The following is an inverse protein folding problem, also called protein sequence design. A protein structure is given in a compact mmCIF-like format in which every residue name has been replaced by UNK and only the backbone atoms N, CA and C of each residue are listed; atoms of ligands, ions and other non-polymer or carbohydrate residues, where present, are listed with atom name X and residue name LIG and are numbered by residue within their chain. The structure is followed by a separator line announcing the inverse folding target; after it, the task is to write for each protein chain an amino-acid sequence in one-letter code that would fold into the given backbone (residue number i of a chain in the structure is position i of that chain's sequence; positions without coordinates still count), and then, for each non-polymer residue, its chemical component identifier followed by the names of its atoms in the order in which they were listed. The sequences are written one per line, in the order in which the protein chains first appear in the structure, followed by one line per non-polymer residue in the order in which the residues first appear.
data_IF_724179966797
#
_entry.id   IF_724179966797
#
_cell.length_a   1.000
_cell.length_b   1.000
_cell.length_c   1.000
_cell.angle_alpha   90.00
_cell.angle_beta   90.00
_cell.angle_gamma   90.00
#
_symmetry.space_group_name_H-M   'P 1'
#
loop_
_entity.id
_entity.type
_entity.pdbx_description
1 polymer ?
#
# COMPACT_ATOMS: atom_id res chain seq x y z
N UNK A 1 3.59 -13.97 -16.47
CA UNK A 1 2.48 -14.05 -16.82
C UNK A 1 1.96 -13.13 -17.78
N UNK A 2 1.47 -13.14 -18.69
CA UNK A 2 0.76 -11.95 -19.71
C UNK A 2 -0.85 -11.91 -19.12
N UNK A 3 -1.07 -11.12 -18.65
CA UNK A 3 -3.01 -10.63 -18.34
C UNK A 3 -3.04 -9.85 -19.43
N UNK A 4 -4.36 -9.84 -20.25
CA UNK A 4 -4.81 -8.85 -21.02
C UNK A 4 -4.78 -6.81 -19.95
N UNK A 5 -4.40 -5.88 -20.74
CA UNK A 5 -4.44 -4.58 -20.08
C UNK A 5 -6.04 -4.19 -19.46
N UNK A 6 -5.94 -4.01 -18.25
CA UNK A 6 -7.47 -3.34 -17.91
C UNK A 6 -7.86 -2.82 -18.98
N UNK A 7 -9.40 -2.63 -19.20
CA UNK A 7 -9.86 -1.64 -20.12
C UNK A 7 -10.16 -0.62 -19.79
N UNK A 8 -9.67 0.53 -20.92
CA UNK A 8 -9.68 2.18 -20.74
C UNK A 8 -10.77 2.51 -20.14
N UNK A 9 -12.04 1.68 -19.99
CA UNK A 9 -13.58 2.66 -19.63
C UNK A 9 -12.83 2.19 -18.02
N UNK A 10 -12.53 0.66 -17.79
CA UNK A 10 -12.09 0.88 -16.36
C UNK A 10 -11.51 1.78 -15.90
N UNK A 11 -9.79 1.60 -16.11
CA UNK A 11 -9.16 2.23 -15.82
C UNK A 11 -8.97 3.86 -15.93
N UNK A 12 -9.94 4.37 -17.00
CA UNK A 12 -10.49 6.19 -16.51
C UNK A 12 -11.46 6.23 -15.62
N UNK A 13 -12.29 4.95 -15.15
CA UNK A 13 -12.96 5.24 -13.59
C UNK A 13 -11.93 5.25 -12.11
N UNK A 14 -11.38 4.31 -12.31
CA UNK A 14 -10.09 3.75 -11.31
C UNK A 14 -9.35 5.45 -11.20
N UNK A 15 -8.71 6.05 -12.23
CA UNK A 15 -8.26 7.60 -12.38
C UNK A 15 -9.13 8.47 -11.45
N UNK A 16 -10.06 8.35 -12.25
CA UNK A 16 -11.21 9.27 -11.48
C UNK A 16 -11.55 9.39 -9.82
N UNK A 17 -12.18 8.35 -9.70
CA UNK A 17 -12.31 7.46 -8.26
C UNK A 17 -10.92 7.76 -7.84
N UNK A 18 -10.01 7.39 -8.00
CA UNK A 18 -8.44 8.24 -6.83
C UNK A 18 -8.40 9.46 -6.78
N UNK A 19 -8.71 10.07 -8.18
CA UNK A 19 -8.40 11.74 -7.78
C UNK A 19 -9.48 12.44 -6.91
N UNK A 20 -10.79 11.70 -6.80
CA UNK A 20 -12.00 12.33 -5.82
C UNK A 20 -11.61 11.93 -4.76
N UNK A 21 -11.51 10.91 -4.54
CA UNK A 21 -11.09 9.96 -2.96
C UNK A 21 -9.89 10.76 -2.04
N UNK A 22 -8.93 11.08 -2.83
CA UNK A 22 -7.41 12.03 -2.24
C UNK A 22 -8.48 13.00 -2.46
N UNK A 23 -9.35 14.01 -2.80
CA UNK A 23 -9.81 15.44 -2.98
C UNK A 23 -10.58 15.30 -1.59
N UNK A 24 -11.22 14.42 -1.06
CA UNK A 24 -12.30 13.68 -0.07
C UNK A 24 -11.60 13.95 0.62
N UNK A 25 -10.45 13.30 0.82
CA UNK A 25 -9.76 12.80 2.17
C UNK A 25 -9.40 13.81 2.68
N UNK A 26 -8.46 14.92 1.39
CA UNK A 26 -7.47 16.13 1.68
C UNK A 26 -8.31 16.77 2.50
N UNK A 27 -9.81 17.59 1.97
CA UNK A 27 -11.02 17.81 2.51
C UNK A 27 -11.38 17.57 3.62
N UNK A 28 -11.04 16.14 4.45
CA UNK A 28 -11.73 15.99 5.72
C UNK A 28 -10.48 16.19 6.78
N UNK A 29 -9.09 16.00 6.40
CA UNK A 29 -8.05 16.48 6.63
C UNK A 29 -7.85 17.89 7.27
N UNK A 30 -8.02 18.63 5.99
CA UNK A 30 -8.18 19.98 6.64
C UNK A 30 -9.21 20.40 7.18
N UNK A 31 -10.35 20.10 7.66
CA UNK A 31 -11.38 20.56 8.82
C UNK A 31 -11.13 20.02 10.37
N UNK A 32 -9.97 19.34 10.62
CA UNK A 32 -9.70 18.93 11.36
C UNK A 32 -8.34 19.32 12.28
N UNK A 33 -7.85 20.43 11.44
CA UNK A 33 -7.06 21.16 11.83
C UNK A 33 -5.99 21.02 13.09
N UNK A 34 -4.71 20.19 12.56
CA UNK A 34 -3.95 19.74 13.31
C UNK A 34 -2.51 20.85 13.59
N UNK A 35 -2.42 21.09 14.62
CA UNK A 35 -0.65 21.29 14.64
C UNK A 35 0.03 20.62 14.31
N UNK A 36 0.70 20.81 13.38
CA UNK A 36 1.84 19.43 12.71
C UNK A 36 2.80 19.86 13.48
N UNK A 37 3.51 19.12 14.31
CA UNK A 37 4.58 19.09 14.92
C UNK A 37 6.16 18.50 14.10
N UNK A 38 6.54 19.12 13.75
CA UNK A 38 8.18 18.28 12.85
C UNK A 38 9.45 18.27 13.46
N UNK A 39 9.59 17.26 13.13
CA UNK A 39 10.91 16.91 14.45
C UNK A 39 12.19 15.90 13.14
N UNK A 40 13.68 16.09 13.63
CA UNK A 40 14.83 15.73 12.79
C UNK A 40 15.10 14.20 13.30
N UNK A 41 14.44 13.07 12.80
CA UNK A 41 15.01 12.05 13.33
C UNK A 41 15.74 10.97 12.43
N UNK A 42 16.74 9.94 12.75
CA UNK A 42 17.51 9.04 12.14
C UNK A 42 18.04 10.28 10.14
N UNK A 43 18.57 11.37 10.19
CA UNK A 43 18.74 11.87 9.03
C UNK A 43 17.79 12.64 7.98
N UNK A 44 16.36 12.41 8.73
CA UNK A 44 14.99 12.56 8.10
C UNK A 44 14.34 13.53 8.82
N UNK A 45 13.27 14.23 8.31
CA UNK A 45 12.11 14.87 8.66
C UNK A 45 10.89 13.79 8.86
N UNK A 46 10.38 14.10 9.85
CA UNK A 46 9.16 13.36 10.87
C UNK A 46 8.13 14.29 10.74
N UNK A 47 6.94 14.02 10.84
CA UNK A 47 5.95 15.42 11.09
C UNK A 47 4.95 13.93 11.94
N UNK A 48 4.20 14.83 13.38
CA UNK A 48 2.96 14.56 13.96
C UNK A 48 1.70 15.50 14.22
N UNK A 49 0.91 14.84 14.53
CA UNK A 49 -0.04 13.50 14.56
C UNK A 49 0.75 12.55 13.43
N UNK A 50 1.35 11.35 13.71
CA UNK A 50 1.07 10.42 12.86
C UNK A 50 -0.06 10.39 12.09
N UNK A 51 -0.28 10.05 11.10
CA UNK A 51 -2.13 9.87 10.85
C UNK A 51 -2.62 8.75 11.58
N UNK A 52 -1.56 7.53 12.20
CA UNK A 52 -3.08 6.89 12.68
C UNK A 52 -3.15 7.18 13.93
N UNK A 53 -2.96 8.46 14.48
CA UNK A 53 -3.80 9.13 15.64
C UNK A 53 -5.05 9.33 15.15
N UNK A 54 -5.59 9.74 14.12
CA UNK A 54 -6.80 10.00 13.43
C UNK A 54 -7.99 8.99 13.37
N UNK A 55 -9.07 9.66 13.30
CA UNK A 55 -10.16 8.43 13.17
C UNK A 55 -10.16 8.56 11.24
N UNK A 56 -9.75 9.18 10.38
CA UNK A 56 -10.40 9.29 9.29
C UNK A 56 -9.00 8.67 8.50
N UNK A 57 -7.78 8.45 9.50
CA UNK A 57 -6.70 8.13 9.17
C UNK A 57 -6.48 6.79 8.43
N UNK A 58 -7.53 5.68 9.18
CA UNK A 58 -7.62 4.72 9.56
C UNK A 58 -8.80 4.00 9.12
N UNK A 59 -10.10 5.14 9.25
CA UNK A 59 -11.44 4.54 8.39
C UNK A 59 -11.39 6.06 7.28
N UNK A 60 -12.43 5.52 6.48
CA UNK A 60 -12.58 6.34 5.50
C UNK A 60 -13.90 7.90 5.84
N UNK A 61 -13.01 8.59 5.36
CA UNK A 61 -14.13 9.88 6.06
C UNK A 61 -15.47 9.63 4.89
N UNK A 62 -16.44 10.21 5.16
CA UNK A 62 -17.75 10.17 5.05
C UNK A 62 -17.94 10.40 2.97
N UNK A 63 -17.35 11.46 2.44
CA UNK A 63 -16.49 11.74 0.64
C UNK A 63 -15.80 10.92 0.73
N UNK A 64 -14.82 10.19 1.10
CA UNK A 64 -14.44 9.06 0.63
C UNK A 64 -15.58 7.72 0.73
N UNK A 65 -15.99 7.42 0.77
CA UNK A 65 -17.31 6.26 0.93
C UNK A 65 -18.11 6.25 -0.08
N UNK A 66 -18.51 7.68 -0.27
CA UNK A 66 -19.35 7.90 -1.34
C UNK A 66 -18.48 7.87 -3.03
N UNK A 67 -17.61 8.29 -2.86
CA UNK A 67 -16.71 8.13 -3.95
C UNK A 67 -16.72 6.67 -4.34
N UNK A 68 -16.38 5.68 -3.29
CA UNK A 68 -16.07 4.73 -3.27
C UNK A 68 -17.62 3.36 -3.89
N UNK A 69 -18.22 4.13 -3.07
CA UNK A 69 -20.14 3.77 -3.15
C UNK A 69 -20.08 3.98 -5.21
N UNK A 70 -19.77 4.98 -5.43
CA UNK A 70 -20.27 5.11 -6.89
C UNK A 70 -19.54 4.91 -7.59
N UNK A 71 -18.04 4.32 -7.39
CA UNK A 71 -16.71 3.53 -7.84
C UNK A 71 -17.36 2.09 -8.38
N UNK A 72 -17.74 1.52 -7.23
CA UNK A 72 -18.27 0.41 -7.28
C UNK A 72 -19.63 -0.10 -7.83
N UNK A 73 -20.73 1.20 -7.86
CA UNK A 73 -21.83 0.72 -8.78
C UNK A 73 -21.56 0.68 -10.08
N UNK A 74 -21.05 1.81 -10.52
CA UNK A 74 -20.27 2.04 -11.79
C UNK A 74 -19.46 0.60 -12.24
N UNK A 75 -18.98 -0.46 -11.51
CA UNK A 75 -18.16 -1.31 -12.09
C UNK A 75 -18.54 -2.40 -12.14
N UNK A 76 -19.87 -2.08 -11.13
CA UNK A 76 -21.26 -4.01 -11.37
C UNK A 76 -22.28 -3.13 -12.40
N UNK A 77 -22.12 -2.03 -12.90
CA UNK A 77 -23.35 -1.90 -14.13
C UNK A 77 -22.35 -2.40 -15.41
N UNK A 78 -21.37 -2.80 -15.43
CA UNK A 78 -20.56 -3.25 -16.83
C UNK A 78 -20.80 -4.91 -16.92
N UNK A 79 -21.43 -5.62 -15.81
CA UNK A 79 -21.89 -7.02 -15.84
C UNK A 79 -22.99 -6.86 -17.08
N UNK A 80 -22.63 -7.80 -18.05
CA UNK A 80 -23.68 -8.06 -19.19
C UNK A 80 -25.22 -8.72 -18.47
N UNK A 81 -26.31 -8.53 -19.02
CA UNK A 81 -27.46 -8.65 -18.24
C UNK A 81 -27.81 -9.90 -18.41
N UNK A 82 -26.87 -10.86 -19.47
CA UNK A 82 -27.59 -12.65 -20.02
C UNK A 82 -26.89 -13.46 -19.01
N UNK A 83 -26.03 -13.12 -17.95
CA UNK A 83 -25.58 -13.89 -17.25
C UNK A 83 -26.14 -14.39 -15.62
N UNK A 84 -27.48 -15.46 -15.84
CA UNK A 84 -27.78 -16.18 -14.69
C UNK A 84 -27.18 -17.44 -14.75
N UNK A 85 -26.10 -17.51 -14.10
CA UNK A 85 -25.15 -18.81 -13.90
C UNK A 85 -24.42 -18.89 -12.32
N UNK A 86 -24.74 -19.89 -12.09
CA UNK A 86 -24.06 -20.33 -10.70
C UNK A 86 -22.68 -20.47 -11.16
N UNK A 87 -22.24 -19.15 -10.43
CA UNK A 87 -20.78 -18.59 -10.00
C UNK A 87 -20.13 -17.86 -9.14
N UNK A 88 -19.53 -17.84 -8.00
CA UNK A 88 -19.87 -16.87 -7.16
C UNK A 88 -19.36 -15.46 -7.56
N UNK A 89 -20.81 -14.75 -6.98
CA UNK A 89 -20.76 -13.33 -8.08
C UNK A 89 -19.35 -12.66 -7.48
N UNK A 90 -18.48 -12.65 -8.23
CA UNK A 90 -17.10 -11.20 -8.65
C UNK A 90 -17.74 -9.84 -8.48
N UNK A 91 -18.85 -9.91 -7.42
CA UNK A 91 -19.17 -7.77 -7.24
C UNK A 91 -17.92 -6.78 -7.25
N UNK A 92 -18.19 -5.63 -7.46
CA UNK A 92 -17.19 -4.83 -7.23
C UNK A 92 -17.26 -4.36 -5.78
N UNK A 93 -16.48 -4.64 -4.94
CA UNK A 93 -16.88 -4.14 -3.69
C UNK A 93 -15.87 -3.57 -3.01
N UNK A 94 -15.60 -2.70 -2.08
CA UNK A 94 -14.12 -2.35 -1.32
C UNK A 94 -13.82 -3.93 -0.37
N UNK A 95 -12.68 -4.00 -0.48
CA UNK A 95 -11.77 -5.18 0.17
C UNK A 95 -11.00 -5.18 0.76
N UNK A 96 -10.20 -3.79 1.56
CA UNK A 96 -9.58 -3.17 2.29
C UNK A 96 -9.56 -2.14 1.86
N UNK A 97 -9.21 -1.67 3.14
CA UNK A 97 -8.80 0.28 3.79
C UNK A 97 -7.85 0.10 4.53
N UNK A 98 -6.46 0.89 4.04
CA UNK A 98 -5.32 1.24 5.08
C UNK A 98 -5.06 2.95 5.03
N UNK A 99 -4.22 3.13 5.32
CA UNK A 99 -4.38 4.56 5.71
C UNK A 99 -3.66 5.06 4.61
N UNK A 100 -2.75 4.59 3.53
CA UNK A 100 -2.64 5.04 2.07
C UNK A 100 -3.73 4.77 1.34
N UNK A 101 -4.21 3.78 1.78
CA UNK A 101 -4.28 2.53 0.03
C UNK A 101 -5.60 2.27 0.21
N UNK A 102 -6.98 2.05 -0.81
CA UNK A 102 -8.17 1.23 -0.50
C UNK A 102 -7.94 0.39 -1.43
N UNK A 103 -8.23 -0.91 -1.53
CA UNK A 103 -8.34 -1.78 -2.08
C UNK A 103 -10.06 -2.26 -2.56
N UNK A 104 -10.20 -2.58 -3.99
CA UNK A 104 -11.66 -2.25 -4.83
C UNK A 104 -11.60 -3.63 -5.44
N UNK A 105 -12.28 -4.97 -5.56
CA UNK A 105 -12.23 -5.72 -6.27
C UNK A 105 -12.95 -5.56 -7.37
N UNK A 106 -12.59 -5.70 -8.67
CA UNK A 106 -12.92 -5.24 -10.36
C UNK A 106 -13.31 -6.83 -10.82
N UNK A 107 -14.90 -6.94 -11.36
CA UNK A 107 -15.31 -8.01 -11.66
C UNK A 107 -14.42 -8.77 -13.12
N UNK A 108 -14.00 -9.78 -12.78
CA UNK A 108 -13.83 -10.36 -14.16
C UNK A 108 -14.48 -10.22 -15.60
N UNK A 109 -13.88 -9.51 -16.52
CA UNK A 109 -14.58 -9.89 -17.35
C UNK A 109 -14.94 -11.59 -17.94
N UNK A 110 -16.04 -12.17 -18.11
CA UNK A 110 -16.30 -13.21 -18.61
C UNK A 110 -16.48 -13.07 -20.03
N UNK A 111 -15.19 -13.76 -20.84
CA UNK A 111 -14.64 -13.38 -22.19
C UNK A 111 -16.01 -13.42 -23.13
N UNK A 112 -16.21 -12.76 -23.71
CA UNK A 112 -17.08 -12.59 -24.94
C UNK A 112 -16.41 -13.30 -26.44
N UNK A 113 -16.05 -14.57 -25.69
CA UNK A 113 -15.12 -15.12 -26.81
C UNK A 113 -16.28 -15.93 -28.02
N UNK A 114 -16.68 -15.77 -28.95
CA UNK A 114 -16.72 -16.90 -29.58
C UNK A 114 -16.63 -18.05 -29.05
N UNK A 115 -17.68 -19.07 -29.09
CA UNK A 115 -17.72 -20.48 -29.18
C UNK A 115 -16.45 -21.33 -30.04
N UNK A 116 -15.56 -21.08 -29.10
CA UNK A 116 -14.55 -21.80 -30.42
C UNK A 116 -15.26 -23.67 -30.70
N UNK A 117 -15.23 -23.89 -31.40
CA UNK A 117 -15.69 -25.09 -32.21
C UNK A 117 -14.55 -25.65 -32.09
N UNK A 118 -14.20 -26.99 -31.47
CA UNK A 118 -13.44 -28.23 -31.75
C UNK A 118 -11.86 -27.58 -31.71
N UNK A 119 -11.38 -28.22 -30.22
CA UNK A 119 -10.48 -28.95 -30.26
C UNK A 119 -8.69 -28.82 -30.20
N UNK A 120 -8.78 -27.33 -29.77
CA UNK A 120 -7.88 -26.83 -28.37
C UNK A 120 -7.97 -26.49 -27.54
N UNK A 121 -8.11 -27.03 -26.20
CA UNK A 121 -8.03 -25.82 -25.45
C UNK A 121 -6.50 -25.03 -24.74
N UNK A 122 -6.80 -23.72 -25.78
CA UNK A 122 -5.99 -22.68 -25.21
C UNK A 122 -6.70 -22.26 -24.05
N UNK A 123 -5.51 -22.13 -23.01
CA UNK A 123 -5.77 -21.83 -21.65
C UNK A 123 -6.21 -20.35 -21.99
N UNK A 124 -7.34 -20.30 -22.44
CA UNK A 124 -7.65 -18.73 -22.50
C UNK A 124 -8.10 -18.54 -21.34
N UNK A 125 -7.50 -17.32 -20.43
CA UNK A 125 -7.57 -17.01 -19.17
C UNK A 125 -9.04 -16.26 -18.91
N UNK A 126 -10.02 -16.67 -18.40
CA UNK A 126 -11.07 -16.63 -17.88
C UNK A 126 -10.32 -15.21 -17.02
N UNK A 127 -11.19 -14.23 -17.15
CA UNK A 127 -10.83 -12.81 -16.44
C UNK A 127 -10.52 -13.03 -15.46
N UNK A 128 -9.57 -13.31 -14.61
CA UNK A 128 -9.73 -13.39 -13.26
C UNK A 128 -10.14 -12.23 -12.34
N UNK A 129 -11.02 -12.37 -11.61
CA UNK A 129 -11.21 -11.60 -10.40
C UNK A 129 -9.17 -10.48 -10.51
N UNK A 130 -9.78 -9.05 -10.48
CA UNK A 130 -8.66 -8.50 -9.86
C UNK A 130 -8.65 -7.11 -9.06
N UNK A 131 -8.06 -6.95 -8.28
CA UNK A 131 -7.79 -5.95 -7.04
C UNK A 131 -7.23 -4.69 -7.67
N UNK A 132 -8.06 -3.19 -7.36
CA UNK A 132 -7.24 -2.44 -7.71
C UNK A 132 -7.12 -1.39 -6.35
N UNK A 133 -5.77 -1.25 -6.31
CA UNK A 133 -5.27 -0.30 -4.96
C UNK A 133 -5.41 1.30 -5.50
N UNK A 134 -7.04 1.68 -4.54
CA UNK A 134 -6.70 3.07 -5.10
C UNK A 134 -6.00 4.14 -4.08
N UNK A 135 -4.94 5.25 -4.55
CA UNK A 135 -4.00 5.73 -3.42
C UNK A 135 -5.36 6.79 -2.82
N UNK A 136 -4.97 6.90 -1.32
CA UNK A 136 -5.62 7.92 -0.36
C UNK A 136 -4.31 9.24 -0.46
N UNK A 137 -5.29 10.06 -0.39
CA UNK A 137 -4.73 11.31 -0.06
C UNK A 137 -3.56 11.54 1.44
N UNK A 138 -2.28 11.74 1.74
CA UNK A 138 -1.38 11.84 2.84
C UNK A 138 -0.73 13.30 2.49
N UNK A 139 -0.03 13.83 3.38
CA UNK A 139 0.61 14.95 3.31
C UNK A 139 2.46 14.49 2.77
N UNK A 140 2.46 13.38 3.49
CA UNK A 140 3.71 12.91 3.35
C UNK A 140 3.24 11.47 3.00
N UNK A 141 4.99 10.49 2.81
CA UNK A 141 4.16 8.78 2.72
C UNK A 141 4.46 8.50 4.29
N UNK A 142 5.11 8.91 4.89
CA UNK A 142 4.76 8.65 6.68
C UNK A 142 2.98 9.19 6.89
N UNK A 143 2.78 9.56 6.71
CA UNK A 143 1.30 10.40 6.76
C UNK A 143 0.28 9.41 5.63
N UNK A 144 0.68 8.61 4.85
CA UNK A 144 -0.46 7.73 4.16
C UNK A 144 -0.59 8.30 2.74
N UNK A 145 0.16 9.08 2.16
CA UNK A 145 0.30 9.69 0.90
C UNK A 145 0.28 8.14 0.03
N UNK A 146 -0.64 6.97 -0.50
CA UNK A 146 -0.40 6.21 -1.24
C UNK A 146 0.16 5.84 -2.92
N UNK A 147 0.35 7.38 -3.58
CA UNK A 147 0.63 7.42 -4.39
C UNK A 147 2.40 6.68 -4.43
N UNK A 148 3.11 6.97 -3.76
CA UNK A 148 4.69 6.14 -3.43
C UNK A 148 4.63 5.16 -3.21
N UNK A 149 3.59 4.16 -2.42
CA UNK A 149 3.33 3.39 -2.26
C UNK A 149 3.33 2.22 -3.74
N UNK A 150 2.12 2.60 -4.53
CA UNK A 150 2.04 2.64 -5.58
C UNK A 150 2.98 2.32 -6.77
N UNK A 151 3.45 3.44 -6.94
CA UNK A 151 4.60 3.88 -7.55
C UNK A 151 6.01 2.42 -7.44
N UNK A 152 6.06 2.35 -6.01
CA UNK A 152 6.89 1.66 -5.53
C UNK A 152 6.67 0.09 -5.93
N UNK A 153 5.16 -0.07 -5.25
CA UNK A 153 5.40 -1.78 -5.84
C UNK A 153 5.37 -1.89 -7.31
N UNK A 154 4.53 -1.02 -8.04
CA UNK A 154 5.34 -1.24 -9.87
C UNK A 154 6.51 -1.45 -9.71
N UNK A 155 7.63 -0.24 -9.47
CA UNK A 155 9.03 -0.91 -9.72
C UNK A 155 9.36 -2.18 -9.05
N UNK A 156 9.05 -2.40 -7.78
CA UNK A 156 9.81 -3.58 -7.57
C UNK A 156 9.11 -5.04 -8.50
N UNK A 157 8.17 -5.35 -8.91
CA UNK A 157 7.15 -6.02 -9.99
C UNK A 157 8.28 -5.57 -11.04
N UNK A 158 7.90 -4.54 -12.07
CA UNK A 158 8.85 -4.66 -12.97
C UNK A 158 10.34 -4.79 -13.22
N UNK A 159 11.29 -4.91 -11.66
CA UNK A 159 12.40 -5.24 -11.31
C UNK A 159 12.84 -6.24 -11.25
N UNK A 160 11.59 -7.56 -10.60
CA UNK A 160 11.75 -8.86 -9.97
C UNK A 160 10.97 -9.41 -11.29
N UNK A 161 10.07 -9.33 -11.51
CA UNK A 161 8.69 -10.29 -12.35
C UNK A 161 8.89 -11.47 -11.97
N UNK A 162 9.35 -11.79 -10.50
CA UNK A 162 8.58 -13.01 -10.25
C UNK A 162 8.33 -13.24 -8.45
N UNK A 163 7.77 -14.49 -8.29
CA UNK A 163 7.80 -14.88 -6.53
C UNK A 163 8.74 -14.22 -6.09
N UNK A 164 8.76 -13.88 -4.47
CA UNK A 164 7.12 -13.75 -4.40
C UNK A 164 6.09 -12.66 -4.36
N UNK A 165 6.98 -11.78 -4.85
CA UNK A 165 5.54 -10.49 -4.99
C UNK A 165 4.45 -10.93 -6.46
N UNK A 166 3.20 -10.62 -5.45
CA UNK A 166 1.86 -10.49 -6.35
C UNK A 166 2.41 -10.01 -7.26
N UNK A 167 2.13 -10.41 -8.93
CA UNK A 167 2.28 -9.55 -9.78
C UNK A 167 1.40 -8.10 -10.07
N UNK A 168 1.98 -6.77 -9.96
CA UNK A 168 0.78 -5.53 -10.80
C UNK A 168 1.20 -5.94 -12.21
N UNK A 169 -0.20 -5.84 -12.87
CA UNK A 169 -0.91 -5.95 -13.97
C UNK A 169 -0.67 -4.58 -14.63
N UNK A 170 -1.28 -4.06 -14.52
CA UNK A 170 -1.39 -2.58 -14.50
C UNK A 170 -1.47 -1.26 -13.52
N UNK A 171 -1.76 0.24 -13.95
CA UNK A 171 -1.46 1.02 -13.25
C UNK A 171 -1.09 2.55 -13.83
N UNK A 172 -1.81 3.23 -12.79
CA UNK A 172 -1.85 5.20 -13.60
C UNK A 172 -0.42 5.43 -13.01
N UNK A 173 0.36 6.54 -13.96
CA UNK A 173 1.60 6.53 -14.35
C UNK A 173 2.15 7.69 -12.66
N UNK A 174 0.71 8.31 -12.40
CA UNK A 174 1.24 9.36 -11.79
C UNK A 174 1.15 8.09 -9.82
N UNK A 175 0.40 7.50 -10.02
CA UNK A 175 0.41 6.23 -9.13
C UNK A 175 -1.06 6.38 -8.17
N UNK A 176 -1.92 6.55 -8.64
CA UNK A 176 -3.21 7.29 -8.05
C UNK A 176 -3.98 5.32 -7.96
N UNK A 177 -3.73 4.41 -8.81
CA UNK A 177 -4.21 3.43 -8.70
C UNK A 177 -2.76 2.13 -9.54
N UNK A 178 -3.13 1.03 -8.81
CA UNK A 178 -2.02 0.32 -9.46
C UNK A 178 -3.30 -1.18 -9.49
N UNK A 179 -3.47 -2.24 -10.42
CA UNK A 179 -4.28 -3.30 -10.19
C UNK A 179 -3.40 -5.01 -10.12
N UNK A 180 -3.81 -5.11 -9.67
CA UNK A 180 -3.29 -7.10 -9.23
C UNK A 180 -4.26 -7.82 -9.33
N UNK A 181 -3.89 -9.53 -9.89
CA UNK A 181 -5.18 -10.17 -9.38
C UNK A 181 -5.61 -10.55 -7.93
N UNK A 182 -6.93 -10.92 -8.03
CA UNK A 182 -6.95 -11.59 -7.04
C UNK A 182 -7.23 -12.44 -5.94
N UNK A 183 -6.01 -12.40 -4.84
CA UNK A 183 -5.54 -13.24 -3.99
C UNK A 183 -6.84 -13.22 -2.88
N UNK A 184 -6.58 -14.74 -2.10
CA UNK A 184 -7.51 -14.68 -0.91
C UNK A 184 -6.07 -14.27 0.11
N UNK A 185 -7.15 -13.37 0.77
CA UNK A 185 -6.30 -12.43 2.16
C UNK A 185 -6.59 -12.48 3.22
N UNK A 186 -6.27 -12.85 4.39
CA UNK A 186 -5.14 -13.64 4.44
C UNK A 186 -5.34 -15.47 4.11
N UNK A 187 -4.75 -16.02 3.96
CA UNK A 187 -4.85 -17.22 3.49
C UNK A 187 -5.32 -18.15 4.56
N UNK A 188 -5.89 -19.12 4.55
CA UNK A 188 -7.08 -19.92 5.30
C UNK A 188 -6.07 -20.31 6.88
N UNK A 189 -6.45 -20.25 8.21
CA UNK A 189 -6.38 -20.01 9.16
C UNK A 189 -5.02 -21.52 9.12
N UNK A 190 -5.89 -22.74 8.80
CA UNK A 190 -4.98 -23.87 9.27
C UNK A 190 -3.52 -23.99 8.35
N UNK A 191 -3.41 -23.19 7.26
CA UNK A 191 -1.86 -22.96 6.74
C UNK A 191 -1.22 -22.10 6.63
N UNK A 192 -1.47 -20.64 7.36
CA UNK A 192 -1.30 -19.47 7.47
C UNK A 192 0.37 -19.15 7.74
N UNK A 193 0.74 -20.01 9.19
CA UNK A 193 1.89 -19.79 9.73
C UNK A 193 3.26 -20.87 8.17
N UNK A 194 2.42 -21.81 7.80
CA UNK A 194 3.05 -22.25 7.11
C UNK A 194 3.51 -21.59 5.91
N UNK A 195 2.39 -20.70 5.29
CA UNK A 195 2.38 -19.72 4.14
C UNK A 195 3.21 -18.33 4.38
N UNK A 196 3.28 -17.84 5.61
CA UNK A 196 4.51 -17.16 6.02
C UNK A 196 6.28 -17.40 6.16
N UNK A 197 5.94 -18.69 6.31
CA UNK A 197 6.98 -19.64 6.74
C UNK A 197 7.64 -19.65 5.37
N UNK A 198 6.85 -19.83 3.94
CA UNK A 198 6.95 -20.05 2.46
C UNK A 198 7.68 -18.91 2.09
N UNK A 199 6.40 -17.66 2.24
CA UNK A 199 6.79 -16.43 1.47
C UNK A 199 8.12 -16.13 2.39
N UNK A 200 8.54 -15.91 3.67
CA UNK A 200 9.63 -15.75 4.33
C UNK A 200 10.81 -16.12 3.62
N UNK A 201 11.14 -17.54 3.61
CA UNK A 201 11.83 -18.23 2.92
C UNK A 201 12.60 -17.87 1.44
N UNK A 202 11.18 -17.05 0.79
CA UNK A 202 11.39 -16.96 -0.78
C UNK A 202 11.37 -15.59 -1.19
N UNK A 203 11.30 -15.02 0.11
CA UNK A 203 11.84 -13.27 0.09
C UNK A 203 13.25 -13.62 0.30
N UNK A 204 13.97 -13.94 0.61
CA UNK A 204 15.46 -14.22 1.19
C UNK A 204 16.44 -13.30 0.22
N UNK A 205 16.53 -13.76 -1.07
CA UNK A 205 16.99 -13.22 -2.18
C UNK A 205 16.58 -11.77 -2.76
N UNK A 206 15.60 -11.16 -2.04
CA UNK A 206 14.81 -9.94 -2.16
C UNK A 206 14.76 -8.95 -1.31
N UNK A 207 15.77 -9.21 0.12
CA UNK A 207 15.49 -8.69 1.25
C UNK A 207 16.02 -7.28 1.07
N UNK A 208 16.64 -6.85 0.34
CA UNK A 208 17.00 -5.31 0.29
C UNK A 208 15.83 -4.51 -0.41
N UNK A 209 14.65 -5.88 -0.65
CA UNK A 209 13.39 -4.71 -1.84
C UNK A 209 12.09 -4.96 -0.85
N UNK A 210 11.96 -5.20 0.51
CA UNK A 210 11.40 -5.76 1.20
C UNK A 210 11.31 -5.20 2.43
N UNK A 211 10.32 -4.76 3.38
CA UNK A 211 10.65 -4.36 4.71
C UNK A 211 9.79 -5.67 5.58
N UNK A 212 10.84 -6.36 6.16
CA UNK A 212 10.66 -7.48 6.95
C UNK A 212 9.33 -7.43 8.29
N UNK A 213 8.97 -6.15 8.64
CA UNK A 213 7.82 -5.60 9.32
C UNK A 213 6.46 -5.71 9.17
N UNK A 214 6.71 -5.96 7.28
CA UNK A 214 5.31 -5.90 6.59
C UNK A 214 5.29 -7.18 6.22
N UNK A 215 5.58 -8.49 6.72
CA UNK A 215 5.41 -9.61 6.62
C UNK A 215 4.85 -10.23 7.70
N UNK A 216 3.43 -10.34 7.62
CA UNK A 216 2.35 -10.26 7.99
C UNK A 216 0.73 -11.05 7.48
N UNK A 217 0.14 -11.79 8.48
CA UNK A 217 -0.81 -12.56 7.93
C UNK A 217 -1.45 -11.94 6.63
N UNK A 218 -2.03 -10.53 6.95
CA UNK A 218 -3.06 -9.72 6.23
C UNK A 218 -2.16 -9.38 4.99
N UNK A 219 -0.69 -8.99 4.85
CA UNK A 219 0.40 -9.25 3.58
C UNK A 219 0.35 -10.34 2.47
N UNK A 220 0.26 -11.20 3.05
CA UNK A 220 0.05 -12.79 1.96
C UNK A 220 -1.07 -13.07 1.82
N UNK A 221 -1.46 -13.23 0.60
CA UNK A 221 -2.23 -14.35 -0.32
C UNK A 221 -2.17 -15.08 -0.72
N UNK A 222 -2.97 -16.56 -0.75
CA UNK A 222 -3.46 -17.57 -1.75
C UNK A 222 -4.00 -16.92 -2.86
N UNK A 223 -3.47 -17.51 -4.40
CA UNK A 223 -3.07 -17.19 -5.80
C UNK A 223 -2.48 -18.34 -6.37
N UNK A 224 -3.44 -19.14 -7.69
CA UNK A 224 -2.69 -19.99 -8.35
C UNK A 224 -1.79 -20.96 -7.39
N UNK A 225 -2.66 -21.52 -6.51
CA UNK A 225 -1.87 -22.45 -5.83
C UNK A 225 -0.46 -22.11 -4.83
N UNK A 226 -0.34 -20.78 -4.82
CA UNK A 226 1.10 -20.35 -4.67
C UNK A 226 0.69 -19.00 -3.42
N UNK A 227 1.54 -18.97 -2.21
CA UNK A 227 1.36 -17.69 -1.58
C UNK A 227 2.25 -16.76 -1.70
N UNK A 228 1.66 -15.31 -2.03
CA UNK A 228 2.58 -14.23 -2.60
C UNK A 228 2.28 -13.27 -1.36
N UNK A 229 3.46 -11.77 -1.86
CA UNK A 229 3.35 -10.83 -0.97
C UNK A 229 2.22 -10.15 -1.83
N UNK A 230 1.02 -9.58 -0.92
CA UNK A 230 0.51 -8.23 -1.71
C UNK A 230 0.74 -7.60 -1.44
N UNK A 231 1.31 -6.68 -0.38
CA UNK A 231 1.65 -5.60 0.07
C UNK A 231 2.83 -5.73 0.25
N UNK A 232 3.65 -4.85 -0.78
CA UNK A 232 4.92 -4.80 -1.07
C UNK A 232 5.91 -3.11 -1.43
N UNK A 233 4.38 -1.90 -0.69
CA UNK A 233 4.81 -0.95 -1.27
C UNK A 233 6.01 0.25 -0.03
N UNK A 234 6.19 -0.28 0.90
CA UNK A 234 6.73 -0.15 1.88
C UNK A 234 8.02 0.11 1.83
N UNK A 235 9.03 1.37 1.75
CA UNK A 235 10.58 1.02 1.49
C UNK A 235 10.75 0.07 2.71
N UNK A 236 12.22 -0.51 1.96
CA UNK A 236 12.94 -1.41 2.66
C UNK A 236 14.12 -1.02 3.72
N UNK A 237 14.34 -0.87 5.23
CA UNK A 237 15.41 -0.31 6.60
C UNK A 237 14.58 0.31 6.97
N UNK A 238 14.98 1.52 7.39
CA UNK A 238 14.71 2.08 8.87
C UNK A 238 12.74 2.32 8.96
N UNK A 239 12.26 2.01 10.02
CA UNK A 239 10.59 1.82 10.12
C UNK A 239 10.43 3.90 9.37
N UNK A 240 9.61 3.29 8.73
CA UNK A 240 8.82 4.77 8.66
C UNK A 240 7.98 5.72 9.77
N UNK A 241 8.03 4.94 10.59
CA UNK A 241 7.54 5.70 11.82
C UNK A 241 8.48 5.55 12.80
N UNK A 242 9.17 6.85 13.40
CA UNK A 242 9.27 6.84 14.93
C UNK A 242 8.67 7.22 15.94
N UNK A 243 8.65 6.66 17.15
CA UNK A 243 7.45 6.84 17.89
C UNK A 243 7.70 9.02 18.34
N UNK A 244 6.73 8.94 18.34
CA UNK A 244 6.42 10.51 18.52
C UNK A 244 7.97 10.86 19.96
N UNK A 245 8.69 12.19 19.93
CA UNK A 245 9.56 12.70 21.12
C UNK A 245 8.44 12.97 22.35
N UNK A 246 9.24 12.27 23.21
CA UNK A 246 8.30 12.53 24.61
C UNK A 246 8.45 13.77 24.67
N UNK A 247 7.46 14.72 25.23
CA UNK A 247 7.44 16.13 25.32
C UNK A 247 8.36 16.42 26.19
N UNK A 248 9.10 15.60 27.11
CA UNK A 248 9.99 15.91 28.18
C UNK A 248 11.41 15.87 27.84
N UNK A 249 11.92 15.44 26.26
CA UNK A 249 13.37 14.96 26.09
C UNK A 249 13.88 16.15 25.87
N UNK A 250 13.48 17.05 25.93
CA UNK A 250 14.14 18.60 25.67
C UNK A 250 14.39 19.43 26.75
N UNK A 251 14.70 18.93 27.95
CA UNK A 251 15.13 19.89 29.19
C UNK A 251 16.08 18.57 29.46
N UNK A 252 17.50 18.38 29.13
CA UNK A 252 18.20 18.14 29.70
C UNK A 252 19.50 17.06 29.53
N UNK A 253 20.11 18.13 28.50
CA UNK A 253 21.51 17.84 28.32
C UNK A 253 22.39 18.97 28.66
N UNK A 254 22.76 18.90 29.47
CA UNK A 254 24.03 20.08 30.42
C UNK A 254 25.05 19.64 29.81
N UNK A 255 25.97 20.08 28.81
CA UNK A 255 27.31 19.61 28.03
C UNK A 255 28.41 19.18 29.33
N UNK A 256 29.03 18.03 29.00
CA UNK A 256 29.85 17.77 30.20
C UNK A 256 30.44 19.05 30.83
N UNK A 257 30.30 19.68 32.31
CA UNK A 257 31.30 20.51 32.54
C UNK A 257 33.00 19.72 32.63
N UNK A 258 33.77 20.17 31.43
CA UNK A 258 34.89 19.60 31.69
C UNK A 258 36.12 20.44 32.66
N UNK A 259 36.32 18.93 33.43
CA UNK A 259 37.43 19.04 34.78
C UNK A 259 38.17 20.05 33.98
N UNK A 260 38.54 21.13 34.55
CA UNK A 260 40.56 22.11 34.01
C UNK A 260 40.80 20.84 35.45
N UNK A 261 41.64 20.24 35.46
CA UNK A 261 42.72 19.59 36.03
C UNK A 261 44.02 20.65 35.92
N UNK A 262 44.34 20.86 37.00
CA UNK A 262 45.55 22.38 36.72
C UNK A 262 47.04 20.83 36.38
N UNK A 263 47.62 22.35 35.41
CA UNK A 263 48.93 21.85 35.41
C UNK A 263 49.85 23.16 35.38
N UNK A 264 51.10 23.35 36.24
CA UNK A 264 51.58 24.32 36.83
C UNK A 264 53.12 24.53 36.03
N UNK A 265 53.45 25.91 35.99
CA UNK A 265 54.74 26.23 35.74
C UNK A 265 54.95 26.65 33.92
N UNK A 266 55.61 27.52 33.55
CA UNK A 266 56.66 28.26 34.13
C UNK A 266 56.57 29.89 34.13
N UNK A 267 57.19 30.19 34.82
CA UNK A 267 58.22 31.94 35.00
C UNK A 267 57.83 33.23 33.82
N UNK A 268 58.21 34.33 33.78
CA UNK A 268 58.79 35.47 34.57
C UNK A 268 58.19 36.69 34.47
N UNK A 269 58.70 37.67 35.71
CA UNK A 269 58.51 38.88 35.20
C UNK A 269 57.87 39.90 35.03
N UNK A 270 57.43 41.13 36.18
CA UNK A 270 57.88 42.28 36.33
C UNK A 270 57.06 43.12 37.32
N UNK A 271 58.02 43.23 38.47
CA UNK A 271 57.90 44.34 39.30
C UNK A 271 56.32 44.37 40.50
#
# INVERSE_FOLDING_TARGET
MRQDPIPAAVADRLSDAARRLRAARRSALDRVAVEETEWEYAGRTWSWPAGEARTYFRELAPGEREVLDELTAALGEHRSPDETGSGAESRAEVVGVGTGRVAVAIPGAVGEGPSASDGERSEATDGDALVAKLARYGPSAEMGDGRPQNRRERRIWSAVESHPFLPVLDGDADGDWIAMPRADVPPAEAVREAALDRVRSALAPHRDRFHFDELKPENVGAYRDRYWVVDYGRPAGEPLFAEPPDASAGETAEPPRGETGENRQDRSDEN
#
